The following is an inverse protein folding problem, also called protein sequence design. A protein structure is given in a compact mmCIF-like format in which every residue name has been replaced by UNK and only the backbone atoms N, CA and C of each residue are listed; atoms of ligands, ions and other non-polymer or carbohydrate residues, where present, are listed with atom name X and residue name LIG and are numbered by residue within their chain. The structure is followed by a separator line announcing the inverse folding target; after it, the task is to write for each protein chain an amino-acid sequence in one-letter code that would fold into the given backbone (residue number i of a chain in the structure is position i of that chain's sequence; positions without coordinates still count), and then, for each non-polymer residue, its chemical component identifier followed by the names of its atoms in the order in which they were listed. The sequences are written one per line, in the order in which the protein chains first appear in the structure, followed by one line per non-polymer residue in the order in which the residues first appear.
data_IF_827700414423
#
_entry.id   IF_827700414423
#
_cell.length_a   1.000
_cell.length_b   1.000
_cell.length_c   1.000
_cell.angle_alpha   90.00
_cell.angle_beta   90.00
_cell.angle_gamma   90.00
#
_symmetry.space_group_name_H-M   'P 1'
#
loop_
_entity.id
_entity.type
_entity.pdbx_description
1 polymer ?
#
# COMPACT_ATOMS: atom_id res chain seq x y z
N UNK A 1 3.72 21.96 -6.20
CA UNK A 1 3.47 20.58 -6.45
C UNK A 1 4.53 19.45 -5.58
N UNK A 2 4.32 18.66 -4.55
CA UNK A 2 5.54 17.98 -4.25
C UNK A 2 5.88 16.98 -5.64
N UNK A 3 7.13 17.03 -6.10
CA UNK A 3 7.28 15.73 -7.11
C UNK A 3 7.38 14.60 -6.36
N UNK A 4 6.86 13.51 -7.39
CA UNK A 4 6.17 12.20 -6.93
C UNK A 4 7.41 11.05 -7.06
N UNK A 5 8.62 11.86 -7.67
CA UNK A 5 9.82 10.53 -8.34
C UNK A 5 10.66 10.12 -6.73
N UNK A 6 9.64 10.05 -6.06
CA UNK A 6 10.10 9.48 -4.38
C UNK A 6 9.18 8.72 -3.60
N UNK A 7 8.54 7.99 -4.31
CA UNK A 7 7.49 6.97 -3.48
C UNK A 7 7.46 5.74 -4.39
N UNK A 8 7.79 4.55 -3.70
CA UNK A 8 7.57 3.51 -3.99
C UNK A 8 6.12 2.90 -3.00
N UNK A 9 5.58 2.36 -3.73
CA UNK A 9 4.48 1.40 -3.29
C UNK A 9 4.79 -0.10 -2.97
N UNK A 10 4.69 -0.58 -1.99
CA UNK A 10 5.16 -1.56 -1.18
C UNK A 10 4.08 -2.47 -1.25
N UNK A 11 4.32 -3.89 -1.70
CA UNK A 11 3.55 -4.89 -2.07
C UNK A 11 3.63 -6.57 -1.75
N UNK A 12 4.60 -6.55 -1.23
CA UNK A 12 4.63 -7.96 -0.77
C UNK A 12 4.27 -8.45 0.65
N UNK A 13 3.71 -9.96 0.78
CA UNK A 13 2.72 -10.31 1.90
C UNK A 13 4.00 -9.84 3.27
N UNK A 14 5.20 -10.21 2.77
CA UNK A 14 6.34 -9.90 3.95
C UNK A 14 6.73 -8.69 4.38
N UNK A 15 5.88 -7.44 4.11
CA UNK A 15 5.43 -6.18 4.66
C UNK A 15 4.41 -5.74 5.33
N UNK A 16 3.36 -6.14 4.59
CA UNK A 16 2.21 -6.16 5.04
C UNK A 16 1.65 -7.18 6.35
N UNK A 17 2.04 -7.09 6.83
CA UNK A 17 1.98 -7.66 8.50
C UNK A 17 2.62 -6.70 9.41
N UNK A 18 3.39 -5.36 9.29
CA UNK A 18 3.72 -4.62 10.13
C UNK A 18 2.61 -4.05 9.82
N UNK A 19 1.43 -3.70 10.65
CA UNK A 19 1.09 -2.47 10.87
C UNK A 19 1.57 -1.47 11.77
N UNK A 20 1.49 -0.46 11.21
CA UNK A 20 2.07 0.67 12.00
C UNK A 20 2.35 0.76 13.40
N UNK A 21 3.15 0.26 14.19
CA UNK A 21 3.44 0.04 15.61
C UNK A 21 5.15 1.16 16.16
N UNK A 22 3.87 2.36 16.33
CA UNK A 22 5.12 3.04 16.64
C UNK A 22 6.51 2.18 18.00
N UNK A 23 7.74 2.48 18.03
CA UNK A 23 8.24 2.08 18.56
C UNK A 23 7.96 2.09 19.95
N UNK A 24 7.78 1.07 21.38
CA UNK A 24 7.30 1.51 22.32
C UNK A 24 7.10 -0.10 23.30
N UNK A 25 8.22 -0.61 23.47
CA UNK A 25 8.02 -1.49 24.90
C UNK A 25 7.64 -2.92 24.48
N UNK A 26 7.88 -4.00 25.15
CA UNK A 26 7.68 -5.57 24.91
C UNK A 26 5.91 -5.78 25.39
N UNK A 27 4.95 -5.10 24.52
CA UNK A 27 3.78 -5.51 24.82
C UNK A 27 2.97 -6.70 24.66
N UNK A 28 2.36 -6.97 25.88
CA UNK A 28 1.77 -8.35 25.83
C UNK A 28 0.97 -8.85 24.68
N UNK A 29 0.86 -9.99 24.09
CA UNK A 29 0.67 -10.80 23.19
C UNK A 29 -1.12 -10.32 23.17
N UNK A 30 -1.79 -10.52 24.39
CA UNK A 30 -3.19 -9.77 24.30
C UNK A 30 -3.23 -8.67 24.01
N UNK A 31 -2.35 -7.56 24.01
CA UNK A 31 -2.32 -6.32 23.99
C UNK A 31 -2.29 -5.79 22.27
N UNK A 32 -0.81 -6.64 21.89
CA UNK A 32 -0.59 -6.60 20.40
C UNK A 32 -1.97 -7.26 19.26
N UNK A 33 -2.48 -7.88 19.94
CA UNK A 33 -3.58 -8.72 18.90
C UNK A 33 -4.88 -7.74 19.32
N UNK A 34 -4.86 -7.26 20.59
CA UNK A 34 -6.36 -5.95 20.77
C UNK A 34 -5.96 -5.02 19.69
N UNK A 35 -4.54 -4.65 19.37
CA UNK A 35 -4.34 -3.26 18.65
C UNK A 35 -4.31 -3.82 16.73
N UNK A 36 -4.23 -5.13 16.78
CA UNK A 36 -3.99 -6.09 15.58
C UNK A 36 -5.53 -6.08 15.06
N UNK A 37 -6.50 -4.96 14.31
CA UNK A 37 -7.43 -5.27 13.66
C UNK A 37 -7.30 -6.37 12.05
N UNK A 38 -7.90 -7.10 11.53
CA UNK A 38 -8.07 -7.55 10.82
C UNK A 38 -8.45 -6.27 9.50
N UNK A 39 -9.23 -5.40 9.74
CA UNK A 39 -9.22 -4.82 8.72
C UNK A 39 -8.81 -3.27 8.88
N UNK A 40 -7.85 -3.39 9.27
CA UNK A 40 -5.95 -2.55 9.24
C UNK A 40 -5.17 -3.23 8.28
N UNK A 41 -5.06 -4.44 8.21
CA UNK A 41 -4.18 -4.97 6.96
C UNK A 41 -4.60 -5.51 5.46
N UNK A 42 -3.79 -5.66 4.93
CA UNK A 42 -3.71 -6.14 3.31
C UNK A 42 -4.20 -4.71 2.50
N UNK A 43 -3.69 -3.43 2.31
CA UNK A 43 -3.82 -1.95 1.84
C UNK A 43 -2.88 -1.89 1.41
N UNK A 44 -2.27 -1.84 0.49
CA UNK A 44 -1.07 -0.81 -0.22
C UNK A 44 -0.73 0.05 0.57
N UNK A 45 0.67 0.33 0.76
CA UNK A 45 1.21 1.17 1.29
C UNK A 45 1.93 1.72 0.60
N UNK A 46 2.03 3.39 0.57
CA UNK A 46 2.92 3.91 -0.37
C UNK A 46 3.95 4.89 0.89
N UNK A 47 5.08 4.58 0.46
CA UNK A 47 6.47 5.19 1.78
C UNK A 47 7.04 6.14 1.12
N UNK A 48 7.03 7.11 1.38
CA UNK A 48 8.10 8.24 0.89
C UNK A 48 9.06 9.03 2.00
N UNK A 49 9.89 9.00 1.28
CA UNK A 49 11.08 9.87 1.94
C UNK A 49 11.50 11.20 1.88
N UNK A 50 11.93 12.14 2.67
CA UNK A 50 12.47 13.50 2.58
C UNK A 50 13.95 12.73 1.59
N UNK A 51 13.93 13.44 0.52
CA UNK A 51 15.53 13.83 -0.01
C UNK A 51 16.67 14.33 0.55
N UNK A 52 17.72 13.58 0.81
CA UNK A 52 18.89 14.43 1.01
C UNK A 52 18.78 14.14 2.76
N UNK A 53 18.67 13.42 3.72
CA UNK A 53 18.70 13.08 5.05
C UNK A 53 18.61 11.30 4.47
N UNK A 54 19.98 10.87 5.23
CA UNK A 54 20.81 9.66 5.58
C UNK A 54 19.82 8.65 5.97
N UNK A 55 20.17 7.31 5.03
CA UNK A 55 19.41 6.36 5.77
C UNK A 55 19.91 5.81 6.94
N UNK A 56 19.33 5.22 8.04
CA UNK A 56 19.92 4.55 9.45
C UNK A 56 20.08 5.27 10.91
N UNK A 57 19.64 6.86 10.57
CA UNK A 57 20.13 7.70 11.48
C UNK A 57 18.34 8.02 12.53
N UNK A 58 18.32 8.71 13.55
CA UNK A 58 17.01 8.20 14.20
C UNK A 58 16.62 9.92 13.41
N UNK A 59 16.98 10.64 12.94
CA UNK A 59 16.52 11.18 11.77
C UNK A 59 15.48 11.14 10.95
N UNK A 60 15.92 9.19 10.03
CA UNK A 60 15.30 8.72 9.43
C UNK A 60 14.08 8.28 9.46
N UNK A 61 13.28 7.79 10.68
CA UNK A 61 11.91 7.56 11.26
C UNK A 61 10.87 8.90 11.16
N UNK A 62 11.64 10.09 11.35
CA UNK A 62 10.92 11.34 11.69
C UNK A 62 10.89 11.69 9.70
N UNK A 63 11.51 11.15 9.12
CA UNK A 63 11.49 11.86 7.99
C UNK A 63 10.62 10.77 6.87
N UNK A 64 10.10 9.65 6.93
CA UNK A 64 9.22 8.87 6.77
C UNK A 64 7.72 8.77 6.72
N UNK A 65 7.26 9.05 5.48
CA UNK A 65 5.64 8.93 5.57
C UNK A 65 5.47 7.74 4.86
N UNK A 66 4.79 7.29 5.39
CA UNK A 66 3.69 6.17 5.29
C UNK A 66 2.14 6.49 5.18
N UNK A 67 1.57 5.97 3.87
CA UNK A 67 0.07 6.13 3.72
C UNK A 67 -0.49 4.79 3.44
N UNK A 68 -1.73 4.35 3.83
CA UNK A 68 -2.57 3.40 3.32
C UNK A 68 -3.36 3.78 2.64
N UNK A 69 -3.36 3.27 1.22
CA UNK A 69 -4.21 3.35 0.16
C UNK A 69 -5.30 2.52 0.46
N UNK A 70 -6.50 3.02 1.39
CA UNK A 70 -7.73 2.21 1.57
C UNK A 70 -8.70 1.84 0.22
N UNK A 71 -9.16 3.24 -0.97
CA UNK A 71 -9.27 3.08 -2.25
C UNK A 71 -9.24 1.90 -2.85
N UNK A 72 -7.89 1.23 -3.10
CA UNK A 72 -7.62 0.39 -4.08
C UNK A 72 -7.85 -1.14 -3.36
N UNK A 73 -8.53 -1.44 -2.09
CA UNK A 73 -9.10 -2.25 -1.60
C UNK A 73 -8.97 -3.31 -0.90
N UNK A 74 -8.88 -4.33 -0.35
CA UNK A 74 -8.67 -5.01 0.65
C UNK A 74 -8.09 -6.13 0.11
N UNK A 75 -6.65 -6.69 0.01
CA UNK A 75 -6.53 -8.30 -0.83
C UNK A 75 -4.94 -8.40 -0.26
N UNK A 76 -5.27 -9.76 -1.09
CA UNK A 76 -3.32 -10.33 -0.80
C UNK A 76 -2.79 -9.78 -1.94
N UNK A 77 -2.05 -8.54 -1.86
CA UNK A 77 -1.65 -7.63 -2.99
C UNK A 77 0.23 -8.72 -3.12
N UNK A 78 0.30 -8.93 -3.94
CA UNK A 78 1.91 -8.81 -4.78
C UNK A 78 2.30 -8.10 -5.16
N UNK A 79 1.97 -6.93 -6.07
CA UNK A 79 2.14 -5.66 -6.92
C UNK A 79 1.42 -4.75 -7.21
N UNK A 80 1.33 -3.45 -7.18
CA UNK A 80 0.55 -2.18 -7.30
C UNK A 80 1.28 -1.65 -8.48
N UNK A 81 0.70 -1.41 -9.34
CA UNK A 81 1.56 -0.68 -10.28
C UNK A 81 0.87 0.80 -10.92
N UNK A 82 1.59 1.68 -10.56
CA UNK A 82 1.15 2.89 -10.87
C UNK A 82 1.18 3.08 -12.49
N UNK A 83 0.50 3.67 -13.00
CA UNK A 83 0.74 4.26 -15.39
C UNK A 83 1.19 5.44 -14.83
N UNK A 84 1.76 5.90 -15.87
CA UNK A 84 2.40 7.16 -16.16
C UNK A 84 1.39 7.83 -16.10
N UNK A 85 0.66 7.83 -16.23
CA UNK A 85 -1.49 8.77 -16.10
C UNK A 85 -1.27 9.51 -14.65
N UNK A 86 -0.46 8.92 -13.69
CA UNK A 86 -0.99 9.02 -12.39
C UNK A 86 -1.97 8.90 -11.88
N UNK A 87 -3.34 8.24 -12.18
CA UNK A 87 -4.23 7.81 -11.93
C UNK A 87 -4.26 6.16 -12.19
N UNK A 88 -3.86 5.62 -12.92
CA UNK A 88 -4.61 4.13 -13.14
C UNK A 88 -3.58 2.93 -12.16
N UNK A 89 -4.05 2.45 -11.64
CA UNK A 89 -3.53 1.19 -10.88
C UNK A 89 -3.05 0.22 -11.21
N UNK A 90 -2.69 -0.91 -11.80
CA UNK A 90 -3.18 -2.24 -11.95
C UNK A 90 -2.36 -3.01 -10.73
N UNK A 91 -3.24 -4.27 -10.06
CA UNK A 91 -3.45 -4.64 -9.13
C UNK A 91 -3.13 -5.77 -9.08
N UNK A 92 -2.17 -6.87 -8.62
CA UNK A 92 -2.55 -8.28 -8.64
C UNK A 92 -2.66 -8.68 -7.15
N UNK A 93 -3.72 -9.45 -7.20
CA UNK A 93 -3.63 -10.17 -5.70
C UNK A 93 -3.49 -11.68 -5.69
N UNK A 94 -2.72 -11.80 -5.50
CA UNK A 94 -1.92 -13.31 -4.78
C UNK A 94 -2.71 -14.41 -4.21
N UNK A 95 -3.78 -14.91 -4.43
CA UNK A 95 -4.36 -15.52 -3.68
C UNK A 95 -5.00 -17.12 -4.82
N UNK A 96 -4.94 -18.22 -4.28
CA UNK A 96 -5.53 -19.44 -5.73
C UNK A 96 -7.06 -18.88 -6.25
N UNK A 97 -6.91 -18.71 -7.30
CA UNK A 97 -8.08 -17.98 -8.38
C UNK A 97 -8.51 -16.50 -7.72
N UNK A 98 -7.50 -15.91 -7.30
CA UNK A 98 -7.23 -14.60 -7.56
C UNK A 98 -7.59 -13.75 -8.47
N UNK A 99 -7.97 -12.23 -8.57
CA UNK A 99 -8.34 -11.57 -9.60
C UNK A 99 -7.13 -10.44 -9.96
N UNK A 100 -7.32 -9.80 -11.05
CA UNK A 100 -6.69 -8.47 -11.55
C UNK A 100 -7.40 -7.47 -11.04
N UNK A 101 -6.70 -6.33 -10.75
CA UNK A 101 -7.61 -5.48 -10.75
C UNK A 101 -6.98 -4.43 -11.17
N UNK A 102 -8.00 -3.43 -11.73
CA UNK A 102 -7.51 -1.85 -11.91
C UNK A 102 -7.99 -0.98 -10.97
N UNK A 103 -7.42 0.00 -10.37
CA UNK A 103 -8.13 1.46 -9.64
C UNK A 103 -7.73 2.51 -10.81
N UNK A 104 -8.67 3.44 -10.86
CA UNK A 104 -8.64 4.85 -11.69
C UNK A 104 -9.01 5.97 -10.25
N UNK A 105 -7.68 6.62 -10.09
CA UNK A 105 -8.02 7.62 -9.24
C UNK A 105 -8.69 8.59 -9.20
N UNK A 106 -10.14 9.55 -8.83
CA UNK A 106 -10.50 10.47 -9.40
C UNK A 106 -9.86 11.82 -9.60
N UNK A 107 -8.31 11.75 -8.95
CA UNK A 107 -7.32 13.25 -9.11
C UNK A 107 -6.40 12.44 -9.95
N UNK A 108 -4.95 13.00 -10.59
CA UNK A 108 -3.87 12.73 -10.82
C UNK A 108 -2.88 12.80 -9.40
N UNK A 109 -2.11 11.66 -9.61
CA UNK A 109 -1.33 12.30 -8.38
C UNK A 109 -1.76 11.74 -6.57
N UNK A 110 -3.14 11.57 -6.52
CA UNK A 110 -4.27 11.35 -5.75
C UNK A 110 -5.09 9.91 -5.55
N UNK A 111 -4.37 8.76 -4.56
CA UNK A 111 -5.23 7.70 -4.57
C UNK A 111 -5.74 7.35 -3.48
N UNK A 112 -6.05 8.39 -3.03
CA UNK A 112 -7.33 8.68 -1.41
C UNK A 112 -8.46 7.99 -2.24
N UNK A 113 -9.27 8.67 -3.43
CA UNK A 113 -10.64 8.52 -4.00
C UNK A 113 -10.32 7.84 -5.18
N UNK A 114 -11.52 7.18 -5.96
CA UNK A 114 -11.01 6.64 -7.45
C UNK A 114 -12.50 5.05 -6.97
N UNK A 115 -12.67 4.67 -8.41
CA UNK A 115 -12.86 3.54 -9.07
C UNK A 115 -12.33 2.30 -9.35
N UNK A 116 -12.80 1.38 -8.50
CA UNK A 116 -12.10 -0.40 -8.35
C UNK A 116 -12.77 -0.99 -9.70
N UNK A 117 -12.09 -1.41 -10.20
CA UNK A 117 -12.58 -2.40 -11.10
C UNK A 117 -12.04 -3.97 -11.01
N UNK A 118 -12.75 -5.27 -11.48
CA UNK A 118 -12.35 -6.28 -11.33
C UNK A 118 -12.23 -6.91 -12.49
N UNK A 119 -11.21 -7.42 -12.74
CA UNK A 119 -11.21 -8.21 -14.68
C UNK A 119 -12.29 -9.27 -14.66
N UNK A 120 -13.01 -9.47 -15.77
CA UNK A 120 -13.86 -10.43 -16.37
C UNK A 120 -13.16 -11.07 -17.27
N UNK A 121 -12.37 -12.23 -17.64
CA UNK A 121 -11.76 -12.85 -18.61
C UNK A 121 -13.13 -13.77 -19.54
N UNK A 122 -12.86 -13.50 -21.06
CA UNK A 122 -13.43 -14.43 -21.60
C UNK A 122 -12.83 -15.23 -22.28
N UNK A 123 -13.11 -16.97 -22.10
CA UNK A 123 -12.24 -17.28 -23.02
C UNK A 123 -12.54 -17.31 -24.45
N UNK A 124 -11.91 -17.23 -25.24
CA UNK A 124 -12.51 -17.54 -26.81
C UNK A 124 -11.79 -18.78 -27.37
N UNK A 125 -12.73 -19.77 -27.52
CA UNK A 125 -12.26 -20.98 -27.83
C UNK A 125 -11.48 -21.18 -29.37
#
# INVERSE_FOLDING_TARGET
MKPWHKSFILASTALMALGTAAVAEPVSREAALAQTSVYRVGYPVEVSIEAGKGLGTEAFAANTVAAKHYALGRLSYELAYVMPDKRTVYIGNDETNGGMLRFVADKEGDLSAGELFAAKLKQNG
#
